data_IF_440541114702
#
_entry.id   IF_440541114702
#
_cell.length_a   1.000
_cell.length_b   1.000
_cell.length_c   1.000
_cell.angle_alpha   90.00
_cell.angle_beta   90.00
_cell.angle_gamma   90.00
#
_symmetry.space_group_name_H-M   'P 1'
#
loop_
_entity.id
_entity.type
_entity.pdbx_description
1 polymer ?
#
# COMPACT_ATOMS: atom_id res chain seq x y z
N UNK A 1 -11.83 6.05 -7.42
CA UNK A 1 -11.52 5.51 -8.60
C UNK A 1 -10.22 3.83 -8.56
N UNK A 2 -11.32 3.41 -8.77
CA UNK A 2 -11.11 1.51 -8.42
C UNK A 2 -10.14 1.22 -10.02
N UNK A 3 -9.17 0.37 -9.35
CA UNK A 3 -7.94 0.11 -10.33
C UNK A 3 -7.45 -1.34 -9.78
N UNK A 4 -7.52 -2.01 -10.78
CA UNK A 4 -7.24 -3.67 -10.78
C UNK A 4 -5.48 -3.92 -10.37
N UNK A 5 -5.42 -4.27 -9.38
CA UNK A 5 -3.73 -4.85 -9.40
C UNK A 5 -3.36 -6.18 -10.09
N UNK A 6 -2.60 -6.65 -10.54
CA UNK A 6 -2.33 -7.65 -11.28
C UNK A 6 -0.74 -7.91 -10.87
N UNK A 7 -0.38 -8.97 -10.92
CA UNK A 7 0.86 -9.85 -11.04
C UNK A 7 1.92 -9.81 -12.18
N UNK A 8 3.09 -10.36 -12.39
CA UNK A 8 3.61 -10.14 -14.02
C UNK A 8 3.18 -11.52 -14.56
N UNK A 9 2.29 -11.98 -14.14
CA UNK A 9 1.87 -12.47 -15.41
C UNK A 9 0.32 -12.14 -15.63
N UNK A 10 0.21 -10.66 -15.83
CA UNK A 10 -0.95 -10.25 -15.52
C UNK A 10 -2.39 -10.80 -15.16
N UNK A 11 -2.28 -11.46 -14.08
CA UNK A 11 -3.30 -12.31 -13.21
C UNK A 11 -3.83 -11.32 -12.41
N UNK A 12 -5.09 -10.88 -11.87
CA UNK A 12 -5.31 -9.98 -10.88
C UNK A 12 -5.46 -10.33 -9.71
N UNK A 13 -5.10 -10.18 -8.67
CA UNK A 13 -4.62 -10.22 -7.11
C UNK A 13 -5.12 -9.57 -6.46
N UNK A 14 -5.75 -8.28 -6.86
CA UNK A 14 -6.47 -7.11 -6.11
C UNK A 14 -7.13 -6.48 -6.40
N UNK A 15 -7.72 -4.96 -5.83
CA UNK A 15 -8.00 -4.25 -6.78
C UNK A 15 -7.48 -3.13 -5.38
N UNK A 16 -7.23 -2.10 -6.18
CA UNK A 16 -6.95 -0.47 -5.20
C UNK A 16 -8.74 0.44 -5.37
N UNK A 17 -8.88 0.93 -4.99
CA UNK A 17 -9.83 2.03 -5.01
C UNK A 17 -9.07 3.35 -4.45
N UNK A 18 -8.69 4.46 -4.90
CA UNK A 18 -8.49 5.88 -4.63
C UNK A 18 -9.13 6.90 -4.33
N UNK A 19 -9.75 7.31 -2.86
CA UNK A 19 -9.98 8.20 -2.76
C UNK A 19 -9.69 10.47 -3.20
N UNK A 20 -10.34 10.91 -2.73
CA UNK A 20 -10.53 12.67 -3.32
C UNK A 20 -10.02 12.79 -1.99
N UNK A 21 -9.80 12.22 -0.85
CA UNK A 21 -8.66 12.76 0.26
C UNK A 21 -7.15 12.28 -0.26
N UNK A 22 -6.77 11.40 -0.83
CA UNK A 22 -5.79 10.93 -1.20
C UNK A 22 -5.27 9.64 -0.36
N UNK A 23 -6.35 8.65 0.62
CA UNK A 23 -6.94 7.42 1.04
C UNK A 23 -6.50 6.85 -0.42
N UNK A 24 -6.51 5.72 0.13
CA UNK A 24 -6.76 4.61 -0.96
C UNK A 24 -6.80 3.17 0.13
N UNK A 25 -7.99 2.51 -0.72
CA UNK A 25 -8.07 1.25 -0.04
C UNK A 25 -7.85 -0.01 -0.50
N UNK A 26 -6.93 -1.53 0.13
CA UNK A 26 -6.79 -2.25 -0.82
C UNK A 26 -7.88 -3.05 -0.62
N UNK A 27 -7.75 -4.25 -1.75
CA UNK A 27 -9.00 -5.36 -1.85
C UNK A 27 -7.85 -6.61 -2.27
N UNK A 28 -8.21 -7.39 -1.39
CA UNK A 28 -8.56 -9.11 -2.29
C UNK A 28 -8.64 -9.36 -3.72
N UNK A 29 -8.57 -10.28 -3.94
CA UNK A 29 -8.87 -11.01 -5.41
C UNK A 29 -10.48 -11.00 -5.34
N UNK A 30 -10.99 -11.21 -4.07
CA UNK A 30 -12.26 -11.79 -3.60
C UNK A 30 -13.00 -10.56 -3.32
N UNK A 31 -12.07 -9.67 -3.23
CA UNK A 31 -12.83 -8.15 -2.35
C UNK A 31 -13.16 -8.08 -1.10
N UNK A 32 -12.68 -8.87 -0.38
CA UNK A 32 -12.23 -8.35 1.10
C UNK A 32 -10.98 -7.50 1.16
N UNK A 33 -11.31 -6.46 2.43
CA UNK A 33 -10.69 -5.42 2.67
C UNK A 33 -9.10 -5.87 3.28
N UNK A 34 -8.12 -5.70 2.76
CA UNK A 34 -6.84 -6.29 3.17
C UNK A 34 -6.04 -5.08 3.74
N UNK A 35 -5.89 -4.00 3.65
CA UNK A 35 -5.37 -2.66 4.12
C UNK A 35 -5.73 -1.44 3.28
N UNK A 36 -5.14 -0.36 3.50
CA UNK A 36 -5.17 0.95 3.14
C UNK A 36 -3.69 1.82 2.92
N UNK A 37 -3.57 2.41 2.22
CA UNK A 37 -2.98 3.56 2.00
C UNK A 37 -3.31 5.14 2.54
N UNK A 38 -2.38 5.77 3.42
CA UNK A 38 -3.31 7.09 4.32
C UNK A 38 -2.02 8.26 3.96
N UNK A 39 -2.06 9.15 3.53
CA UNK A 39 -1.27 10.53 3.02
C UNK A 39 -1.24 11.11 4.90
N UNK A 40 0.21 11.14 5.25
CA UNK A 40 0.75 11.84 5.81
C UNK A 40 1.89 12.38 5.74
N UNK A 41 1.54 14.09 5.51
CA UNK A 41 2.34 15.11 4.72
C UNK A 41 3.32 14.21 3.90
N UNK A 42 5.02 14.33 3.68
CA UNK A 42 5.56 13.53 2.62
C UNK A 42 5.43 12.04 2.57
N UNK A 43 4.82 11.77 3.50
CA UNK A 43 5.04 9.95 3.48
C UNK A 43 3.32 9.67 3.08
N UNK A 44 3.33 8.74 2.72
CA UNK A 44 2.31 7.86 2.47
C UNK A 44 2.48 6.18 3.53
N UNK A 45 1.65 6.11 3.96
CA UNK A 45 1.20 5.23 5.29
C UNK A 45 0.74 3.86 4.98
N UNK A 46 1.45 2.79 5.18
CA UNK A 46 0.66 1.31 4.56
C UNK A 46 -0.50 0.87 5.96
N UNK A 47 -1.19 0.82 5.79
CA UNK A 47 -2.08 0.13 7.05
C UNK A 47 -2.63 -1.24 7.24
N UNK A 48 -2.98 -2.36 7.69
CA UNK A 48 -3.62 -3.56 7.76
C UNK A 48 -4.52 -3.19 7.84
N UNK A 49 -5.22 -4.38 7.81
CA UNK A 49 -7.25 -4.30 7.95
C UNK A 49 -7.65 -4.04 9.09
N UNK A 50 -6.74 -4.42 10.19
CA UNK A 50 -7.08 -4.15 11.45
C UNK A 50 -6.88 -2.32 11.95
N UNK A 51 -5.95 -1.44 11.43
CA UNK A 51 -5.59 -0.32 10.94
C UNK A 51 -4.02 -0.20 12.13
N UNK A 52 -2.92 -1.63 11.96
CA UNK A 52 -2.35 -1.13 12.36
C UNK A 52 -0.86 -0.59 11.36
N UNK A 53 0.03 0.15 11.39
CA UNK A 53 0.56 0.82 10.70
C UNK A 53 1.80 -0.53 10.32
N UNK A 54 1.98 -0.95 9.27
CA UNK A 54 2.88 -1.84 8.67
C UNK A 54 4.04 -1.45 7.75
N UNK A 55 3.97 -0.49 7.06
CA UNK A 55 5.18 0.17 6.32
C UNK A 55 5.01 1.86 6.37
N UNK A 56 5.83 2.77 5.85
CA UNK A 56 5.49 3.81 5.00
C UNK A 56 7.07 4.28 4.32
N UNK A 57 6.49 4.52 3.07
CA UNK A 57 6.90 5.34 1.98
C UNK A 57 7.30 6.70 2.13
N UNK A 58 8.28 7.44 2.25
CA UNK A 58 8.86 8.84 2.40
C UNK A 58 9.38 9.27 0.65
N UNK A 59 8.67 10.40 0.56
CA UNK A 59 8.74 10.99 -1.08
C UNK A 59 10.12 11.54 -1.14
N UNK A 60 10.50 11.91 0.17
CA UNK A 60 11.73 13.49 -0.12
C UNK A 60 13.01 12.04 -0.20
N UNK A 61 13.22 10.84 0.56
CA UNK A 61 14.25 10.08 0.18
C UNK A 61 13.91 9.17 -1.10
N UNK A 62 12.58 8.80 -1.66
CA UNK A 62 12.04 7.99 -2.17
C UNK A 62 12.32 6.77 -1.91
N UNK A 63 12.17 6.44 -0.42
CA UNK A 63 12.43 4.99 0.34
C UNK A 63 11.06 4.53 0.92
N UNK A 64 10.83 2.97 0.90
CA UNK A 64 10.15 2.65 2.01
C UNK A 64 11.11 1.70 3.32
N UNK A 65 10.30 2.15 4.48
CA UNK A 65 11.03 1.59 5.89
C UNK A 65 9.40 0.85 6.42
N UNK A 66 10.25 0.06 7.28
CA UNK A 66 8.99 -0.59 8.24
C UNK A 66 8.13 0.44 9.10
N UNK A 67 7.40 0.09 10.36
CA UNK A 67 6.96 0.92 11.10
C UNK A 67 8.44 1.71 11.72
N UNK A 68 9.01 0.89 12.09
CA UNK A 68 10.02 1.34 13.26
C UNK A 68 11.23 2.35 13.04
N UNK A 69 11.15 2.28 10.90
CA UNK A 69 12.16 3.29 10.40
C UNK A 69 13.51 2.72 9.63
N UNK A 70 13.20 0.95 9.89
CA UNK A 70 14.20 0.24 9.15
C UNK A 70 14.18 0.35 7.77
N UNK A 71 15.32 0.33 6.47
CA UNK A 71 14.92 0.84 5.43
C UNK A 71 14.57 -0.79 4.98
N UNK A 72 13.10 -0.59 3.95
CA UNK A 72 13.08 -2.20 2.96
C UNK A 72 13.62 -2.09 1.54
N UNK A 73 13.58 -0.66 1.09
CA UNK A 73 14.21 -0.65 -0.19
C UNK A 73 13.86 0.80 -0.89
N UNK A 74 14.58 1.14 -2.21
CA UNK A 74 13.79 2.06 -2.91
C UNK A 74 13.05 1.93 -3.47
N UNK A 75 11.80 3.78 -3.70
CA UNK A 75 11.01 3.35 -4.67
C UNK A 75 9.67 3.15 -3.46
N UNK A 76 8.31 3.24 -3.87
CA UNK A 76 7.52 2.87 -3.60
C UNK A 76 6.72 1.82 -3.60
N UNK A 77 6.74 0.64 -2.28
CA UNK A 77 6.49 -0.84 -2.41
C UNK A 77 5.34 -0.71 -1.80
N UNK A 78 4.84 0.25 -1.19
CA UNK A 78 3.77 -0.22 -0.28
C UNK A 78 2.93 -1.05 -0.33
N UNK A 79 2.22 -0.99 -1.84
CA UNK A 79 0.66 -1.42 -2.56
C UNK A 79 1.65 -3.38 -2.58
N UNK A 80 2.72 -3.64 -3.19
CA UNK A 80 3.36 -4.93 -3.20
C UNK A 80 3.23 -5.82 -1.22
N UNK A 81 3.60 -4.96 -0.17
CA UNK A 81 3.94 -5.44 1.02
C UNK A 81 2.05 -5.84 1.26
N UNK A 82 0.97 -6.04 1.02
CA UNK A 82 0.11 -6.38 1.17
C UNK A 82 -0.24 -7.87 0.36
N UNK A 83 0.79 -8.26 -0.32
CA UNK A 83 0.13 -9.53 -1.21
C UNK A 83 1.18 -10.35 -0.92
N UNK A 84 2.36 -9.48 -0.33
CA UNK A 84 3.57 -10.49 0.31
C UNK A 84 2.92 -11.50 1.28
N UNK A 85 2.93 -12.92 1.13
CA UNK A 85 2.97 -13.74 2.50
C UNK A 85 3.97 -15.29 2.21
#
# INVERSE_FOLDING_TARGET
MRQDLKDSRNQKIGSIDSQLNGRSTIYNKVGSKIGELRPNGHRLEAFDKVGRKIAYWDENTDTTFEPNGRKIGKGNMLVGLFFQG
#
